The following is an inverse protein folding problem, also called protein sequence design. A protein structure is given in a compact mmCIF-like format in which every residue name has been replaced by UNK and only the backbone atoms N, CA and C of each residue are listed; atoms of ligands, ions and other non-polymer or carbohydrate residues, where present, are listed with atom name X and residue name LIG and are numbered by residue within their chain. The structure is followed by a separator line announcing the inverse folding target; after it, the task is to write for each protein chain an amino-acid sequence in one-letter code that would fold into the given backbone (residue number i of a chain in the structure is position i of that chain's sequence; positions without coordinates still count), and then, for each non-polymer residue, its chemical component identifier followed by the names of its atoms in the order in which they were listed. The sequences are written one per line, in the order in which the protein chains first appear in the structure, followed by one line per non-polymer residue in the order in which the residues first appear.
data_IF_777292640535
#
_entry.id   IF_777292640535
#
_cell.length_a   1.000
_cell.length_b   1.000
_cell.length_c   1.000
_cell.angle_alpha   90.00
_cell.angle_beta   90.00
_cell.angle_gamma   90.00
#
_symmetry.space_group_name_H-M   'P 1'
#
loop_
_entity.id
_entity.type
_entity.pdbx_description
1 polymer ?
#
# COMPACT_ATOMS: atom_id res chain seq x y z
N UNK A 1 31.13 -0.85 0.92
CA UNK A 1 29.56 -0.92 -0.15
C UNK A 1 28.69 -1.27 0.70
N UNK A 2 26.95 -0.05 0.37
CA UNK A 2 26.09 -0.58 0.98
C UNK A 2 24.96 -1.27 0.32
N UNK A 3 24.53 -2.56 0.56
CA UNK A 3 23.34 -2.82 0.30
C UNK A 3 21.81 -2.59 0.11
N UNK A 4 21.34 -1.51 -0.94
CA UNK A 4 20.30 -0.92 -0.67
C UNK A 4 18.93 -1.63 -1.23
N UNK A 5 18.14 -1.93 -1.11
CA UNK A 5 16.78 -2.42 -2.08
C UNK A 5 15.42 -1.37 -2.05
N UNK A 6 15.51 -0.78 -2.95
CA UNK A 6 14.08 0.21 -2.76
C UNK A 6 12.86 -0.50 -3.73
N UNK A 7 11.84 -0.73 -3.00
CA UNK A 7 10.19 -1.18 -3.74
C UNK A 7 9.26 -0.15 -2.90
N UNK A 8 8.37 0.13 -4.22
CA UNK A 8 7.58 0.81 -4.13
C UNK A 8 5.83 0.19 -3.36
N UNK A 9 5.30 0.91 -2.48
CA UNK A 9 3.81 0.51 -2.52
C UNK A 9 2.98 -0.02 -3.83
N UNK A 10 2.17 -0.82 -4.35
CA UNK A 10 1.88 -0.97 -5.39
C UNK A 10 0.32 -0.23 -5.67
N UNK A 11 1.11 1.21 -6.94
CA UNK A 11 -0.19 2.30 -6.67
C UNK A 11 -0.27 1.75 -8.63
N UNK A 12 -2.08 2.44 -8.39
CA UNK A 12 -2.51 2.02 -9.64
C UNK A 12 -2.60 3.49 -10.25
N UNK A 13 -2.06 3.15 -11.53
CA UNK A 13 -2.13 4.63 -12.89
C UNK A 13 -3.32 5.41 -12.91
N UNK A 14 -3.98 4.32 -12.59
CA UNK A 14 -5.40 4.87 -13.05
C UNK A 14 -6.49 5.94 -12.02
N UNK A 15 -5.50 5.95 -10.65
CA UNK A 15 -6.43 7.10 -9.54
C UNK A 15 -6.35 8.41 -10.40
N UNK A 16 -6.15 9.42 -11.14
CA UNK A 16 -5.63 10.55 -11.46
C UNK A 16 -7.30 10.06 -13.01
N UNK A 17 -7.52 9.23 -13.58
CA UNK A 17 -8.40 8.89 -14.33
C UNK A 17 -9.82 8.74 -13.75
N UNK A 18 -9.83 8.10 -12.25
CA UNK A 18 -10.91 7.74 -11.86
C UNK A 18 -11.05 9.32 -10.83
N UNK A 19 -10.55 10.00 -10.59
CA UNK A 19 -10.83 11.15 -10.10
C UNK A 19 -11.39 12.13 -10.62
N UNK A 20 -10.93 12.14 -12.27
CA UNK A 20 -11.43 13.57 -12.87
C UNK A 20 -12.15 12.97 -13.77
N UNK A 21 -12.69 11.72 -13.86
CA UNK A 21 -13.85 11.26 -14.73
C UNK A 21 -15.29 11.23 -13.43
N UNK A 22 -14.60 10.65 -12.22
CA UNK A 22 -15.93 11.04 -10.80
C UNK A 22 -16.34 12.64 -10.60
N UNK A 23 -15.51 13.55 -10.99
CA UNK A 23 -15.59 14.70 -11.14
C UNK A 23 -16.75 15.30 -11.83
N UNK A 24 -16.20 14.78 -12.86
CA UNK A 24 -17.23 15.21 -14.36
C UNK A 24 -18.57 14.34 -14.28
N UNK A 25 -18.25 12.89 -13.98
CA UNK A 25 -19.98 12.50 -13.63
C UNK A 25 -20.66 12.68 -12.40
N UNK A 26 -20.35 13.51 -11.67
CA UNK A 26 -20.57 14.29 -10.44
C UNK A 26 -21.51 15.84 -10.97
N UNK A 27 -20.58 16.56 -11.93
CA UNK A 27 -21.40 17.64 -12.86
C UNK A 27 -22.74 17.43 -13.54
N UNK A 28 -22.47 16.09 -14.33
CA UNK A 28 -23.33 15.60 -15.46
C UNK A 28 -24.70 15.57 -14.49
N UNK A 29 -24.36 14.94 -13.50
CA UNK A 29 -25.64 14.32 -12.76
C UNK A 29 -26.24 15.31 -11.62
N UNK A 30 -25.16 16.26 -11.36
CA UNK A 30 -26.28 17.49 -10.68
C UNK A 30 -26.95 18.70 -11.91
N UNK A 31 -25.85 18.62 -13.32
CA UNK A 31 -26.77 19.34 -14.12
C UNK A 31 -28.11 18.72 -14.35
N UNK A 32 -27.97 17.14 -15.27
CA UNK A 32 -29.22 16.67 -15.25
C UNK A 32 -30.09 16.92 -13.52
N UNK A 33 -29.94 16.45 -12.32
CA UNK A 33 -30.84 16.66 -11.76
C UNK A 33 -31.80 18.26 -11.81
N UNK A 34 -31.33 19.47 -12.54
CA UNK A 34 -31.47 20.76 -12.66
C UNK A 34 -32.74 20.43 -13.94
N UNK A 35 -32.44 19.94 -14.00
CA UNK A 35 -33.54 19.76 -15.52
C UNK A 35 -34.46 19.22 -15.26
N UNK A 36 -34.51 18.09 -14.59
CA UNK A 36 -35.61 17.03 -13.82
C UNK A 36 -36.59 17.84 -13.08
N UNK A 37 -37.85 17.65 -13.50
CA UNK A 37 -39.39 17.79 -12.46
C UNK A 37 -39.89 17.10 -11.42
N UNK A 38 -39.64 15.61 -12.07
CA UNK A 38 -39.87 14.45 -11.27
C UNK A 38 -38.96 14.30 -10.32
N UNK A 39 -39.76 13.87 -9.04
CA UNK A 39 -39.29 13.63 -7.69
C UNK A 39 -38.31 12.55 -7.38
N UNK A 40 -39.22 11.59 -8.12
CA UNK A 40 -38.14 10.55 -7.72
C UNK A 40 -36.97 10.35 -8.73
N UNK A 41 -36.62 10.87 -9.93
CA UNK A 41 -35.51 10.75 -10.71
C UNK A 41 -34.45 11.94 -10.00
N UNK A 42 -35.46 13.02 -9.62
CA UNK A 42 -34.62 14.28 -8.92
C UNK A 42 -33.33 13.83 -7.97
N UNK A 43 -34.05 13.21 -7.03
CA UNK A 43 -33.71 12.13 -5.69
C UNK A 43 -32.10 11.19 -6.26
N UNK A 44 -32.82 10.50 -6.77
CA UNK A 44 -31.44 9.47 -7.71
C UNK A 44 -30.29 10.60 -8.15
N UNK A 45 -30.72 11.15 -9.11
CA UNK A 45 -29.44 11.93 -9.63
C UNK A 45 -28.79 12.93 -8.45
N UNK A 46 -29.27 13.27 -7.67
CA UNK A 46 -28.38 14.23 -6.17
C UNK A 46 -27.78 13.26 -5.67
N UNK A 47 -28.73 12.05 -5.18
CA UNK A 47 -27.32 10.92 -4.69
C UNK A 47 -26.67 10.54 -5.50
N UNK A 48 -26.37 9.96 -6.72
CA UNK A 48 -25.15 9.79 -7.84
C UNK A 48 -24.52 11.23 -7.77
N UNK A 49 -25.25 12.02 -7.93
CA UNK A 49 -24.23 13.54 -7.90
C UNK A 49 -22.89 13.82 -6.52
N UNK A 50 -23.77 13.48 -5.45
CA UNK A 50 -22.94 13.30 -4.55
C UNK A 50 -22.05 12.30 -4.19
N UNK A 51 -22.40 11.17 -4.74
CA UNK A 51 -21.23 9.42 -4.43
C UNK A 51 -20.17 10.13 -5.37
N UNK A 52 -20.29 10.30 -6.54
CA UNK A 52 -19.40 10.56 -7.63
C UNK A 52 -18.52 11.76 -7.21
N UNK A 53 -19.62 12.72 -6.33
CA UNK A 53 -18.04 13.80 -5.81
C UNK A 53 -17.28 13.14 -4.66
N UNK A 54 -17.75 12.12 -3.54
CA UNK A 54 -16.89 11.85 -2.56
C UNK A 54 -15.84 10.94 -3.18
N UNK A 55 -16.20 10.07 -4.45
CA UNK A 55 -15.73 9.26 -4.78
C UNK A 55 -14.03 10.06 -5.34
N UNK A 56 -14.51 11.18 -6.02
CA UNK A 56 -13.61 11.82 -6.91
C UNK A 56 -13.01 12.35 -5.55
N UNK A 57 -13.21 13.19 -4.67
CA UNK A 57 -12.36 13.78 -3.04
C UNK A 57 -11.53 12.90 -2.78
N UNK A 58 -11.90 11.75 -2.33
CA UNK A 58 -11.08 10.30 -1.54
C UNK A 58 -10.33 9.99 -2.73
N UNK A 59 -10.37 9.75 -4.25
CA UNK A 59 -9.66 9.76 -4.85
C UNK A 59 -8.45 10.96 -5.21
N UNK A 60 -8.67 11.74 -5.01
CA UNK A 60 -7.50 13.40 -4.76
C UNK A 60 -6.99 12.94 -3.84
N UNK A 61 -7.78 12.58 -2.66
CA UNK A 61 -6.60 12.47 -1.46
C UNK A 61 -5.92 11.28 -1.86
N UNK A 62 -5.62 10.33 -2.50
CA UNK A 62 -5.11 8.58 -2.73
C UNK A 62 -3.95 9.32 -3.60
N UNK A 63 -4.35 10.33 -4.14
CA UNK A 63 -3.34 10.92 -5.56
C UNK A 63 -2.51 11.75 -4.37
N UNK A 64 -2.60 12.79 -4.11
CA UNK A 64 -1.71 13.84 -3.02
C UNK A 64 -1.03 13.46 -2.53
N UNK A 65 -1.33 12.13 -1.48
CA UNK A 65 -0.86 11.45 -0.40
C UNK A 65 0.61 9.91 -1.04
N UNK A 66 0.41 10.05 -2.41
CA UNK A 66 1.17 9.52 -3.85
C UNK A 66 1.72 7.96 -2.63
N UNK A 67 2.63 7.10 -3.36
CA UNK A 67 2.62 6.04 -3.06
C UNK A 67 3.94 6.08 -1.79
N UNK A 68 4.21 5.18 -0.90
CA UNK A 68 5.03 4.82 -0.13
C UNK A 68 6.30 4.30 -0.81
N UNK A 69 7.20 4.60 -0.80
CA UNK A 69 8.29 3.77 -1.18
C UNK A 69 8.93 3.24 0.48
N UNK A 70 9.62 2.15 -0.04
CA UNK A 70 10.57 1.32 1.12
C UNK A 70 11.78 1.21 0.81
N UNK A 71 12.80 1.63 1.84
CA UNK A 71 14.12 1.41 1.35
C UNK A 71 14.63 0.52 2.72
N UNK A 72 15.06 -0.76 2.08
CA UNK A 72 15.53 -1.63 3.26
C UNK A 72 17.50 -1.21 2.73
N UNK A 73 18.17 -0.90 3.79
CA UNK A 73 19.57 -0.58 3.83
C UNK A 73 20.12 -1.23 4.80
N UNK A 74 21.50 -2.52 4.31
CA UNK A 74 22.47 -3.01 5.37
C UNK A 74 23.27 -2.37 5.26
N UNK A 75 24.20 -1.84 6.74
CA UNK A 75 25.40 -1.21 6.68
C UNK A 75 26.47 -2.30 6.55
N UNK A 76 27.38 -2.45 5.75
CA UNK A 76 28.74 -3.01 6.19
C UNK A 76 28.98 -3.55 7.52
N UNK A 77 29.23 -2.35 8.28
CA UNK A 77 30.27 -2.44 9.43
C UNK A 77 29.13 -3.51 10.14
N UNK A 78 28.28 -3.04 10.06
CA UNK A 78 26.70 -4.21 11.07
C UNK A 78 26.10 -4.59 10.13
N UNK A 79 26.68 -5.67 9.29
CA UNK A 79 25.68 -6.35 8.55
C UNK A 79 24.40 -7.06 9.39
N UNK A 80 24.58 -6.94 10.39
CA UNK A 80 23.46 -7.63 11.66
C UNK A 80 22.08 -7.02 11.40
N UNK A 81 22.44 -5.65 11.40
CA UNK A 81 21.15 -4.63 11.28
C UNK A 81 20.45 -4.63 9.78
N UNK A 82 18.88 -4.00 9.52
CA UNK A 82 18.40 -3.88 8.84
C UNK A 82 17.74 -2.84 8.35
N UNK A 83 17.96 -1.80 8.37
CA UNK A 83 17.35 -0.82 8.16
C UNK A 83 16.13 -1.12 7.59
N UNK A 84 14.72 -0.17 7.77
CA UNK A 84 14.12 -0.48 6.66
C UNK A 84 13.15 1.11 6.88
N UNK A 85 13.65 1.94 5.87
CA UNK A 85 13.01 3.12 5.90
C UNK A 85 11.63 3.53 5.29
N UNK A 86 10.66 4.30 5.27
CA UNK A 86 9.49 4.27 4.62
C UNK A 86 9.43 5.52 4.23
N UNK A 87 9.19 6.26 3.12
CA UNK A 87 9.04 7.65 2.37
C UNK A 87 8.02 7.55 1.61
N UNK A 88 7.36 9.14 1.69
CA UNK A 88 6.11 9.68 0.40
C UNK A 88 7.02 10.45 0.51
N UNK A 89 7.42 10.72 -1.15
CA UNK A 89 7.50 11.59 -1.86
C UNK A 89 8.99 12.21 -1.28
N UNK A 90 9.86 11.81 -1.14
CA UNK A 90 11.38 11.50 -0.64
C UNK A 90 11.21 12.56 0.83
N UNK A 91 10.10 12.35 1.45
CA UNK A 91 10.08 12.27 2.98
C UNK A 91 10.23 10.91 3.75
N UNK A 92 10.47 11.16 4.80
CA UNK A 92 10.68 10.17 5.39
C UNK A 92 9.47 10.08 6.95
N UNK A 93 8.70 9.42 6.81
CA UNK A 93 7.53 8.60 7.37
C UNK A 93 7.91 8.49 8.84
N UNK A 94 9.00 7.53 8.50
CA UNK A 94 9.20 5.86 9.50
C UNK A 94 9.81 4.98 9.39
N UNK A 95 11.06 5.09 10.09
CA UNK A 95 12.52 4.06 10.04
C UNK A 95 12.31 2.89 11.39
N UNK A 96 12.55 1.94 10.91
CA UNK A 96 12.52 0.77 11.78
C UNK A 96 13.57 0.02 11.79
N UNK A 97 14.53 -0.46 12.92
CA UNK A 97 15.75 -1.14 12.59
C UNK A 97 15.20 -2.76 12.96
N UNK A 98 15.78 -3.95 12.02
CA UNK A 98 15.60 -5.07 12.63
C UNK A 98 16.48 -5.91 12.69
N UNK A 99 17.15 -6.36 13.65
CA UNK A 99 17.90 -7.30 13.93
C UNK A 99 18.18 -8.77 12.74
N UNK A 100 18.69 -9.11 11.94
CA UNK A 100 18.49 -9.96 11.20
C UNK A 100 18.79 -11.07 11.68
N UNK A 101 19.73 -11.45 12.89
CA UNK A 101 20.20 -12.59 13.51
C UNK A 101 18.48 -13.06 14.43
N UNK A 102 17.96 -12.08 14.60
CA UNK A 102 16.51 -12.19 14.87
C UNK A 102 15.45 -13.25 14.31
N UNK A 103 15.88 -13.14 13.12
CA UNK A 103 14.66 -13.82 11.93
C UNK A 103 15.17 -15.07 12.09
N UNK A 104 14.10 -15.86 12.08
CA UNK A 104 13.84 -17.33 12.00
C UNK A 104 13.24 -17.91 10.67
N UNK A 105 12.58 -17.37 10.15
CA UNK A 105 12.09 -17.49 8.69
C UNK A 105 11.17 -16.34 8.15
N UNK A 106 11.22 -16.05 7.03
CA UNK A 106 10.78 -15.16 5.99
C UNK A 106 9.55 -15.58 4.61
N UNK A 107 9.12 -15.21 4.84
CA UNK A 107 7.89 -15.55 3.43
C UNK A 107 6.83 -14.60 2.84
N UNK A 108 6.39 -14.57 1.20
CA UNK A 108 5.50 -13.61 0.90
C UNK A 108 4.39 -14.27 1.44
N UNK A 109 3.27 -13.51 2.18
CA UNK A 109 1.61 -14.01 2.04
C UNK A 109 0.69 -13.48 1.31
N UNK A 110 -0.33 -13.94 1.03
CA UNK A 110 -1.26 -12.27 1.11
C UNK A 110 -1.77 -11.53 1.67
N UNK A 111 -1.75 -10.49 1.31
CA UNK A 111 -2.53 -9.23 2.51
C UNK A 111 -3.73 -9.70 2.87
N UNK A 112 -3.82 -9.32 4.51
CA UNK A 112 -4.48 -9.66 5.47
C UNK A 112 -5.90 -9.09 4.99
N UNK A 113 -7.07 -9.60 5.17
CA UNK A 113 -8.32 -9.88 4.94
C UNK A 113 -8.91 -8.13 6.17
N UNK A 114 -8.54 -7.25 5.85
CA UNK A 114 -9.03 -5.77 6.58
C UNK A 114 -9.63 -5.20 6.27
N UNK A 115 -10.29 -5.24 4.92
CA UNK A 115 -11.14 -4.61 4.38
C UNK A 115 -11.93 -5.02 3.33
N UNK A 116 -13.02 -4.34 2.49
CA UNK A 116 -13.52 -4.86 1.53
C UNK A 116 -12.69 -4.87 0.01
N UNK A 117 -12.16 -4.15 0.09
CA UNK A 117 -11.23 -3.64 -1.06
C UNK A 117 -10.03 -5.32 -1.43
N UNK A 118 -9.80 -6.28 -0.12
CA UNK A 118 -8.92 -7.31 0.11
C UNK A 118 -10.10 -8.34 -0.49
N UNK A 119 -11.46 -8.73 -0.36
CA UNK A 119 -12.24 -9.42 -0.81
C UNK A 119 -12.35 -9.13 -1.91
N UNK A 120 -12.03 -8.18 -2.90
CA UNK A 120 -12.17 -7.63 -4.05
C UNK A 120 -11.11 -8.34 -4.80
N UNK A 121 -9.87 -7.56 -4.51
CA UNK A 121 -8.57 -7.74 -5.02
C UNK A 121 -7.50 -8.70 -4.47
N UNK A 122 -7.42 -9.71 -4.63
CA UNK A 122 -6.37 -10.40 -4.02
C UNK A 122 -5.16 -10.98 -4.27
N UNK A 123 -4.69 -9.80 -5.65
CA UNK A 123 -3.55 -9.83 -6.11
C UNK A 123 -2.64 -9.02 -5.10
N UNK A 124 -2.40 -8.49 -4.36
CA UNK A 124 -1.96 -7.47 -3.46
C UNK A 124 -0.97 -8.66 -2.45
N UNK A 125 0.40 -8.46 -2.40
CA UNK A 125 1.47 -9.13 -1.25
C UNK A 125 1.73 -8.69 0.30
N UNK A 126 2.08 -9.50 0.68
CA UNK A 126 2.56 -8.33 2.04
C UNK A 126 4.14 -9.98 2.42
N UNK A 127 4.68 -9.22 3.04
CA UNK A 127 5.55 -10.05 3.16
C UNK A 127 5.78 -9.98 4.78
N UNK A 128 6.31 -11.33 5.36
CA UNK A 128 5.91 -11.73 6.95
C UNK A 128 7.35 -12.40 7.22
N UNK A 129 7.67 -11.86 8.21
CA UNK A 129 8.95 -12.73 9.18
C UNK A 129 8.28 -13.21 10.57
N UNK A 130 9.06 -13.96 10.82
CA UNK A 130 9.19 -14.55 12.43
C UNK A 130 10.16 -14.65 13.23
N UNK A 131 10.37 -13.95 14.34
CA UNK A 131 11.29 -13.47 15.03
C UNK A 131 11.50 -15.30 16.33
N UNK A 132 12.93 -15.50 16.41
CA UNK A 132 12.77 -16.43 16.98
C UNK A 132 12.61 -16.99 18.59
N UNK A 133 12.10 -15.67 19.03
CA UNK A 133 11.94 -15.30 20.29
C UNK A 133 10.14 -15.02 20.46
N UNK A 134 9.66 -15.34 19.39
CA UNK A 134 8.12 -15.01 19.02
C UNK A 134 7.85 -16.41 18.22
N UNK A 135 6.41 -17.02 18.79
CA UNK A 135 5.42 -18.19 17.84
C UNK A 135 4.85 -17.16 16.62
N UNK A 136 4.53 -15.80 16.94
CA UNK A 136 3.68 -15.13 16.00
C UNK A 136 4.47 -14.61 14.93
N UNK A 137 3.75 -14.45 13.36
CA UNK A 137 4.59 -13.65 12.35
C UNK A 137 4.38 -12.59 12.17
N UNK A 138 4.93 -11.53 12.01
CA UNK A 138 5.02 -9.99 11.55
C UNK A 138 5.16 -9.68 10.68
N UNK A 139 4.62 -8.97 10.34
CA UNK A 139 4.56 -8.00 8.60
C UNK A 139 5.48 -7.39 8.61
N UNK A 140 6.85 -7.91 7.52
CA UNK A 140 8.01 -6.74 7.29
C UNK A 140 7.49 -5.11 6.91
N UNK A 141 6.43 -5.12 5.98
CA UNK A 141 5.86 -4.18 5.58
C UNK A 141 4.41 -3.23 6.20
N UNK A 142 5.04 -2.89 7.46
CA UNK A 142 3.62 -2.72 8.00
C UNK A 142 3.87 -1.39 8.88
N UNK A 143 3.06 -0.09 8.80
CA UNK A 143 3.32 1.11 9.86
C UNK A 143 2.29 1.28 10.13
N UNK A 144 2.47 1.39 11.40
CA UNK A 144 0.95 2.02 12.42
C UNK A 144 0.35 0.99 12.64
N UNK A 145 0.27 -0.07 12.34
CA UNK A 145 -0.65 -1.52 12.09
C UNK A 145 -1.30 -1.52 10.71
N UNK A 146 -0.78 -0.71 9.89
CA UNK A 146 -1.66 -0.84 8.46
C UNK A 146 -0.32 -1.86 7.57
N UNK A 147 -0.23 -2.63 7.10
CA UNK A 147 0.51 -3.25 5.97
C UNK A 147 0.04 -2.17 4.67
N UNK A 148 1.22 -2.45 4.29
CA UNK A 148 1.44 -2.00 2.93
C UNK A 148 1.35 -2.68 1.67
N UNK A 149 0.26 -2.38 0.69
CA UNK A 149 0.18 -3.65 -0.29
C UNK A 149 1.11 -3.66 -1.33
N UNK A 150 1.74 -4.48 -1.68
CA UNK A 150 3.02 -4.92 -2.50
C UNK A 150 2.70 -5.42 -3.83
N UNK A 151 3.26 -5.86 -5.20
CA UNK A 151 2.96 -6.70 -6.07
C UNK A 151 3.69 -7.76 -5.93
N UNK A 152 3.24 -8.70 -6.04
CA UNK A 152 3.86 -10.02 -5.85
C UNK A 152 5.36 -10.15 -6.17
N UNK A 153 6.03 -9.49 -7.29
CA UNK A 153 7.31 -9.32 -7.64
C UNK A 153 8.01 -8.42 -6.47
N UNK A 154 7.83 -7.58 -6.47
CA UNK A 154 8.34 -6.54 -5.29
C UNK A 154 7.96 -7.30 -3.78
N UNK A 155 7.52 -8.24 -2.87
CA UNK A 155 7.14 -8.94 -2.06
C UNK A 155 8.38 -9.80 -2.58
N UNK A 156 8.70 -11.21 -3.50
CA UNK A 156 9.61 -11.88 -3.69
C UNK A 156 11.08 -11.29 -3.86
N UNK A 157 11.02 -10.02 -4.45
CA UNK A 157 12.55 -9.18 -4.23
C UNK A 157 13.10 -8.98 -2.91
N UNK A 158 12.39 -8.72 -2.36
CA UNK A 158 12.29 -8.23 -0.67
C UNK A 158 13.03 -9.77 0.05
N UNK A 159 12.02 -10.57 -0.09
CA UNK A 159 12.45 -12.17 0.50
C UNK A 159 13.91 -12.42 -0.33
N UNK A 160 13.95 -12.48 -1.89
CA UNK A 160 15.52 -12.55 -1.84
C UNK A 160 16.50 -11.85 -1.19
N UNK A 161 16.25 -10.67 -1.48
CA UNK A 161 17.51 -10.05 -0.84
C UNK A 161 17.61 -10.55 0.57
N UNK A 162 16.62 -10.93 1.60
CA UNK A 162 16.35 -11.21 3.14
C UNK A 162 17.76 -12.11 2.85
N UNK A 163 17.04 -13.25 1.84
CA UNK A 163 18.12 -14.66 1.85
C UNK A 163 19.44 -14.26 1.24
N UNK A 164 19.77 -13.39 0.11
CA UNK A 164 21.10 -12.90 -0.06
C UNK A 164 21.87 -12.66 0.89
N UNK A 165 21.27 -12.27 2.02
CA UNK A 165 22.06 -11.40 3.15
C UNK A 165 22.03 -12.57 4.59
N UNK A 166 20.96 -13.63 4.40
CA UNK A 166 20.86 -14.73 5.37
C UNK A 166 20.55 -16.39 4.90
N UNK A 167 21.80 -16.72 4.00
CA UNK A 167 21.07 -17.71 2.82
C UNK A 167 20.72 -19.23 4.19
N UNK A 168 21.06 -19.08 5.47
CA UNK A 168 20.61 -19.78 6.52
C UNK A 168 19.00 -20.27 6.60
N UNK A 169 18.43 -18.96 6.32
CA UNK A 169 16.61 -18.97 6.80
C UNK A 169 16.46 -19.87 5.36
N UNK A 170 15.03 -20.35 6.42
CA UNK A 170 13.96 -21.55 5.01
C UNK A 170 13.35 -20.76 4.66
#
# INVERSE_FOLDING_TARGET
MKSTLNVSEKYSRHWPAIAVGSIIASILFFGAYVAVSDVLIGSYLRLAAFAFFVIGFLSFFKIKDGRIEIQFEVNQKNSNELDVEYSVRGREIHAELIELDDIKDIKTDRMPNRSLYNDLNRTDRSVRFQKKNMEGWLYLNEIHGRVIPLSEDNANKIVAFILSLRPDLN
#
